data_IF_610570836136
#
_entry.id   IF_610570836136
#
_cell.length_a   1.000
_cell.length_b   1.000
_cell.length_c   1.000
_cell.angle_alpha   90.00
_cell.angle_beta   90.00
_cell.angle_gamma   90.00
#
_symmetry.space_group_name_H-M   'P 1'
#
loop_
_entity.id
_entity.type
_entity.pdbx_description
1 polymer ?
#
# COMPACT_ATOMS: atom_id res chain seq x y z
N UNK A 1 -0.02 -0.20 -29.16
CA UNK A 1 1.49 0.76 -28.83
C UNK A 1 1.63 -0.51 -27.04
N UNK A 2 2.28 -1.18 -27.65
CA UNK A 2 2.36 -2.07 -26.12
C UNK A 2 2.82 -1.25 -24.57
N UNK A 3 1.90 -1.85 -23.71
CA UNK A 3 1.84 -1.22 -22.39
C UNK A 3 3.01 -1.15 -21.57
N UNK A 4 3.73 -2.14 -22.12
CA UNK A 4 5.10 -2.22 -21.25
C UNK A 4 6.07 -1.26 -21.65
N UNK A 5 6.00 -0.04 -22.84
CA UNK A 5 6.61 1.06 -23.66
C UNK A 5 6.11 2.07 -22.69
N UNK A 6 5.02 2.37 -22.31
CA UNK A 6 4.48 2.78 -21.26
C UNK A 6 5.03 3.29 -19.77
N UNK A 7 5.06 1.97 -18.78
CA UNK A 7 4.99 1.75 -17.82
C UNK A 7 6.93 2.05 -17.73
N UNK A 8 7.78 1.66 -18.33
CA UNK A 8 9.37 2.06 -18.53
C UNK A 8 9.29 3.79 -18.98
N UNK A 9 8.38 4.37 -19.92
CA UNK A 9 8.71 5.67 -19.48
C UNK A 9 8.16 6.20 -18.25
N UNK A 10 7.02 6.14 -17.71
CA UNK A 10 6.93 6.81 -16.22
C UNK A 10 8.18 6.05 -14.99
N UNK A 11 8.49 5.59 -14.91
CA UNK A 11 9.86 5.01 -14.30
C UNK A 11 10.71 5.59 -13.99
N UNK A 12 11.13 6.02 -15.60
CA UNK A 12 12.43 6.29 -15.70
C UNK A 12 12.40 8.11 -16.04
N UNK A 13 11.00 9.01 -15.43
CA UNK A 13 10.67 10.29 -15.74
C UNK A 13 11.02 10.62 -13.99
N UNK A 14 10.53 10.07 -13.50
CA UNK A 14 10.73 10.10 -12.13
C UNK A 14 11.94 10.45 -11.33
N UNK A 15 12.85 9.28 -11.59
CA UNK A 15 14.52 9.32 -11.45
C UNK A 15 15.19 10.23 -12.01
N UNK A 16 15.30 10.85 -13.13
CA UNK A 16 15.58 12.56 -14.17
C UNK A 16 15.18 13.53 -13.00
N UNK A 17 13.82 13.11 -12.87
CA UNK A 17 13.40 14.52 -11.94
C UNK A 17 14.11 15.28 -10.26
N UNK A 18 14.81 14.43 -10.21
CA UNK A 18 15.94 14.23 -8.47
C UNK A 18 17.02 14.38 -9.07
N UNK A 19 17.67 14.02 -10.56
CA UNK A 19 19.17 14.52 -10.55
C UNK A 19 19.57 16.06 -10.67
N UNK A 20 18.59 16.56 -11.56
CA UNK A 20 18.48 17.82 -12.36
C UNK A 20 18.54 18.78 -10.83
N UNK A 21 17.10 18.91 -10.00
CA UNK A 21 17.77 19.48 -8.97
C UNK A 21 18.47 19.63 -7.57
N UNK A 22 19.35 18.42 -7.78
CA UNK A 22 20.74 18.36 -7.06
C UNK A 22 22.03 19.17 -7.47
N UNK A 23 21.93 18.77 -8.91
CA UNK A 23 23.38 19.58 -9.41
C UNK A 23 23.04 21.38 -10.04
N UNK A 24 21.95 21.23 -9.93
CA UNK A 24 21.33 23.10 -9.71
C UNK A 24 22.02 23.59 -8.62
N UNK A 25 21.86 22.85 -7.62
CA UNK A 25 21.81 23.50 -6.30
C UNK A 25 23.55 23.73 -6.03
N UNK A 26 24.33 22.59 -6.76
CA UNK A 26 25.37 22.58 -6.08
C UNK A 26 26.15 23.67 -6.98
N UNK A 27 26.10 24.07 -8.64
CA UNK A 27 26.41 24.79 -9.23
C UNK A 27 26.35 26.64 -8.42
N UNK A 28 25.41 26.96 -7.52
CA UNK A 28 25.01 27.77 -6.92
C UNK A 28 25.96 28.15 -6.11
N UNK A 29 26.79 27.32 -4.80
CA UNK A 29 27.61 27.17 -4.05
C UNK A 29 28.89 27.78 -4.51
N UNK A 30 29.45 27.21 -5.67
CA UNK A 30 30.62 27.34 -6.56
C UNK A 30 30.66 28.78 -6.68
N UNK A 31 29.86 29.89 -6.84
CA UNK A 31 30.20 30.99 -7.40
C UNK A 31 29.96 32.55 -7.00
N UNK A 32 30.47 32.05 -5.43
CA UNK A 32 30.09 33.22 -4.86
C UNK A 32 31.35 33.80 -4.21
N UNK A 33 31.76 34.88 -4.38
CA UNK A 33 33.22 36.02 -3.87
C UNK A 33 32.99 35.63 -2.71
N UNK A 34 34.04 35.30 -1.33
CA UNK A 34 33.89 35.22 -0.51
C UNK A 34 34.63 36.61 -0.08
N UNK A 35 33.62 37.60 0.34
CA UNK A 35 33.55 38.43 1.67
C UNK A 35 33.13 37.97 3.17
N UNK A 36 34.18 38.18 4.04
CA UNK A 36 34.19 38.10 5.11
C UNK A 36 33.88 39.25 5.74
N UNK A 37 32.32 39.91 6.17
CA UNK A 37 32.03 40.25 7.30
C UNK A 37 31.29 39.23 7.94
N UNK A 38 31.87 40.27 9.64
CA UNK A 38 31.39 39.99 11.10
C UNK A 38 29.66 39.58 11.15
N UNK A 39 28.96 38.73 10.09
CA UNK A 39 27.28 38.54 10.24
C UNK A 39 27.33 38.08 11.54
N UNK A 40 26.71 38.57 12.23
CA UNK A 40 26.12 38.53 13.64
C UNK A 40 25.25 37.22 13.13
N UNK A 41 25.58 36.15 12.93
CA UNK A 41 24.62 35.01 12.76
C UNK A 41 23.61 35.08 14.20
N UNK A 42 22.29 35.39 13.76
CA UNK A 42 20.87 35.16 14.47
C UNK A 42 20.79 33.86 13.88
N UNK A 43 21.59 32.94 14.67
CA UNK A 43 21.01 31.51 14.92
C UNK A 43 19.89 31.16 15.39
N UNK A 44 19.13 31.23 13.94
CA UNK A 44 17.42 30.75 13.92
C UNK A 44 17.04 29.22 14.99
N UNK A 45 17.58 29.79 16.33
CA UNK A 45 17.18 28.65 16.64
C UNK A 45 15.19 27.88 16.83
N UNK A 46 16.02 27.20 15.46
CA UNK A 46 14.43 26.09 15.29
C UNK A 46 14.60 25.43 16.30
N UNK A 47 13.78 25.70 17.66
CA UNK A 47 13.35 24.38 18.90
C UNK A 47 12.46 23.83 17.80
N UNK A 48 13.44 22.89 17.41
CA UNK A 48 12.88 21.32 16.68
C UNK A 48 11.86 20.49 17.92
N UNK A 49 10.45 21.76 17.51
CA UNK A 49 9.18 20.81 18.40
C UNK A 49 9.22 19.19 18.44
N UNK A 50 8.66 18.78 19.45
CA UNK A 50 8.01 17.08 19.23
C UNK A 50 7.26 16.71 18.56
N UNK A 51 7.49 15.42 17.45
CA UNK A 51 6.85 15.07 16.70
C UNK A 51 5.58 14.26 17.10
N UNK A 52 4.46 14.34 17.14
CA UNK A 52 3.31 13.66 17.31
C UNK A 52 3.70 12.06 16.95
N UNK A 53 3.77 11.23 18.09
CA UNK A 53 3.32 10.01 17.76
C UNK A 53 2.15 9.43 17.03
N UNK A 54 1.20 10.25 17.51
CA UNK A 54 -0.29 10.08 17.05
C UNK A 54 -0.63 10.27 15.19
N UNK A 55 0.39 11.59 14.99
CA UNK A 55 0.52 11.72 13.52
C UNK A 55 0.86 10.87 12.73
N UNK A 56 2.35 10.26 13.16
CA UNK A 56 2.75 9.37 12.25
C UNK A 56 2.47 7.41 12.64
N UNK A 57 1.43 7.36 13.32
CA UNK A 57 0.64 6.58 13.53
C UNK A 57 -0.67 6.35 12.39
N UNK A 58 -1.16 7.73 12.33
CA UNK A 58 -2.04 8.09 11.44
C UNK A 58 -1.90 8.08 9.72
N UNK A 59 -0.64 8.32 9.73
CA UNK A 59 -0.22 8.97 8.16
C UNK A 59 0.51 7.42 7.74
N UNK A 60 1.17 6.60 8.62
CA UNK A 60 1.62 5.26 8.24
C UNK A 60 0.02 4.52 7.57
N UNK A 61 -1.01 4.80 8.95
CA UNK A 61 -2.52 3.84 8.44
C UNK A 61 -2.96 4.66 7.33
N UNK A 62 -2.78 5.57 6.67
CA UNK A 62 -3.43 5.76 5.53
C UNK A 62 -2.48 5.53 4.44
N UNK A 63 -1.12 5.42 4.58
CA UNK A 63 -0.20 4.89 3.37
C UNK A 63 1.24 4.54 4.06
N UNK A 64 1.16 3.08 4.35
CA UNK A 64 2.52 2.56 4.57
C UNK A 64 3.68 3.60 4.08
N UNK A 65 4.44 3.39 5.29
CA UNK A 65 5.87 4.49 5.13
C UNK A 65 5.99 6.20 5.21
N UNK A 66 4.55 6.66 5.41
CA UNK A 66 4.47 7.90 5.49
C UNK A 66 4.45 8.12 6.77
N UNK A 67 4.14 7.96 8.24
CA UNK A 67 4.89 8.06 9.02
C UNK A 67 6.13 7.75 9.76
N UNK A 68 6.56 7.14 8.84
CA UNK A 68 8.75 6.71 8.61
C UNK A 68 9.12 8.03 8.57
N UNK A 69 8.69 8.69 7.23
CA UNK A 69 9.17 10.03 6.54
C UNK A 69 8.55 11.52 7.24
N UNK A 70 7.09 11.03 8.07
CA UNK A 70 7.25 12.20 8.77
C UNK A 70 8.46 12.43 10.41
N UNK A 71 8.49 10.65 10.60
CA UNK A 71 9.82 10.60 11.32
C UNK A 71 11.22 10.71 11.10
N UNK A 72 11.66 11.32 9.67
CA UNK A 72 12.74 11.61 8.73
C UNK A 72 13.62 9.94 9.19
N UNK A 73 12.67 8.90 9.19
CA UNK A 73 13.26 7.65 9.30
C UNK A 73 12.95 7.18 7.58
N UNK A 74 12.66 7.51 6.51
CA UNK A 74 12.47 7.02 5.01
C UNK A 74 12.86 6.06 4.86
N UNK A 75 14.13 5.76 5.17
CA UNK A 75 15.42 4.59 4.65
C UNK A 75 14.84 3.19 5.63
N UNK A 76 13.59 3.37 6.15
CA UNK A 76 13.22 2.40 6.72
C UNK A 76 11.27 2.39 6.45
N UNK A 77 11.08 3.38 6.17
CA UNK A 77 9.64 3.57 5.43
C UNK A 77 9.46 3.06 4.10
N UNK A 78 10.59 3.49 3.21
CA UNK A 78 10.56 3.03 1.90
C UNK A 78 9.84 1.53 1.48
N UNK A 79 10.63 0.49 2.83
CA UNK A 79 9.90 -0.82 2.32
C UNK A 79 8.48 -0.96 2.43
N UNK A 80 8.10 -0.86 3.90
CA UNK A 80 6.19 -0.80 3.71
C UNK A 80 5.79 0.27 2.35
N UNK A 81 6.35 1.28 1.71
CA UNK A 81 5.78 1.52 0.57
C UNK A 81 5.78 1.03 -0.97
N UNK A 82 6.87 0.31 -1.11
CA UNK A 82 7.37 -0.84 -2.08
C UNK A 82 6.03 -1.91 -2.33
N UNK A 83 6.22 -3.15 -0.39
CA UNK A 83 5.56 -3.46 -0.17
C UNK A 83 3.99 -3.33 -0.67
N UNK A 84 3.53 -2.01 -0.47
CA UNK A 84 1.92 -1.65 -0.69
C UNK A 84 1.88 -1.74 -2.30
N UNK A 85 2.69 -0.98 -2.91
CA UNK A 85 2.48 -0.99 -4.17
C UNK A 85 2.62 -2.59 -4.63
N UNK A 86 3.49 -3.28 -4.17
CA UNK A 86 3.77 -4.63 -4.23
C UNK A 86 2.45 -5.67 -4.43
N UNK A 87 1.95 -5.56 -3.05
CA UNK A 87 0.30 -5.86 -2.98
C UNK A 87 -1.40 -5.90 -3.59
N UNK A 88 -0.77 -3.92 -4.11
CA UNK A 88 -1.97 -3.81 -4.68
C UNK A 88 -1.87 -4.28 -6.32
N UNK A 89 -0.28 -4.09 -6.64
CA UNK A 89 0.14 -4.57 -8.15
C UNK A 89 -0.68 -6.56 -8.04
N UNK A 90 -0.43 -7.35 -6.83
CA UNK A 90 -0.52 -8.65 -7.07
C UNK A 90 -1.96 -8.89 -6.71
N UNK A 91 -2.64 -7.94 -6.09
CA UNK A 91 -4.37 -7.66 -5.98
C UNK A 91 -5.06 -7.79 -7.29
N UNK A 92 -4.47 -6.53 -8.17
CA UNK A 92 -5.01 -5.83 -9.16
C UNK A 92 -4.80 -7.31 -10.22
N UNK A 93 -3.42 -8.27 -10.38
CA UNK A 93 -3.32 -9.02 -11.38
C UNK A 93 -4.56 -10.45 -11.12
N UNK A 94 -4.41 -10.94 -9.42
CA UNK A 94 -5.64 -12.30 -9.43
C UNK A 94 -6.72 -11.83 -9.70
N UNK A 95 -6.98 -10.27 -9.22
CA UNK A 95 -8.64 -10.05 -9.94
C UNK A 95 -8.53 -10.14 -11.36
N UNK A 96 -7.52 -9.75 -12.40
CA UNK A 96 -7.71 -9.98 -13.48
C UNK A 96 -7.79 -11.37 -14.23
N UNK A 97 -6.70 -11.71 -13.64
CA UNK A 97 -6.28 -13.22 -14.00
C UNK A 97 -7.59 -13.90 -13.82
N UNK A 98 -8.16 -14.31 -12.42
CA UNK A 98 -9.10 -15.33 -11.84
C UNK A 98 -10.42 -14.52 -12.92
N UNK A 99 -10.67 -13.25 -13.72
CA UNK A 99 -11.80 -13.22 -14.36
C UNK A 99 -11.97 -13.49 -15.54
N UNK A 100 -10.84 -13.62 -16.13
CA UNK A 100 -10.54 -14.38 -17.44
C UNK A 100 -10.70 -15.81 -17.10
N UNK A 101 -9.95 -16.36 -16.49
CA UNK A 101 -10.26 -18.00 -15.89
C UNK A 101 -12.01 -17.89 -16.18
N UNK A 102 -12.64 -17.22 -14.94
CA UNK A 102 -14.01 -17.48 -14.84
C UNK A 102 -14.52 -17.05 -16.56
N UNK A 103 -14.48 -16.02 -16.98
CA UNK A 103 -14.98 -15.85 -18.41
C UNK A 103 -14.74 -16.98 -19.73
N UNK A 104 -13.33 -18.04 -19.60
CA UNK A 104 -12.83 -18.92 -20.10
C UNK A 104 -13.99 -19.80 -19.86
N UNK A 105 -13.96 -20.12 -18.70
CA UNK A 105 -15.00 -21.32 -17.94
C UNK A 105 -16.48 -21.31 -18.43
N UNK A 106 -16.93 -20.00 -18.59
CA UNK A 106 -18.24 -19.81 -18.97
C UNK A 106 -18.12 -19.73 -20.82
N UNK A 107 -17.18 -19.65 -21.47
CA UNK A 107 -17.10 -19.71 -22.82
C UNK A 107 -17.39 -21.03 -23.05
N UNK A 108 -16.63 -21.90 -22.48
CA UNK A 108 -16.82 -23.50 -22.80
C UNK A 108 -17.98 -24.04 -22.18
N UNK A 109 -18.58 -24.07 -20.79
CA UNK A 109 -19.75 -24.28 -21.11
C UNK A 109 -20.90 -24.39 -21.96
N UNK A 110 -20.59 -22.39 -22.58
CA UNK A 110 -21.65 -22.23 -23.93
C UNK A 110 -21.15 -23.04 -25.11
N UNK A 111 -19.79 -23.45 -25.26
CA UNK A 111 -19.59 -24.31 -26.55
C UNK A 111 -20.22 -25.61 -26.28
N UNK A 112 -20.22 -26.09 -24.79
CA UNK A 112 -20.10 -27.51 -24.68
C UNK A 112 -22.00 -28.22 -24.20
N UNK A 113 -22.29 -27.08 -23.73
CA UNK A 113 -23.75 -27.26 -22.99
C UNK A 113 -24.84 -26.55 -23.77
N UNK A 114 -24.32 -25.27 -25.01
CA UNK A 114 -25.75 -24.14 -25.17
C UNK A 114 -26.14 -23.38 -24.26
N UNK A 115 -25.35 -23.60 -22.40
CA UNK A 115 -25.83 -22.44 -21.45
C UNK A 115 -25.44 -20.92 -22.02
N UNK A 116 -26.28 -20.01 -22.00
CA UNK A 116 -26.16 -18.43 -22.39
C UNK A 116 -25.74 -17.95 -21.19
N UNK A 117 -24.67 -16.49 -21.50
CA UNK A 117 -24.09 -16.27 -20.57
C UNK A 117 -24.38 -15.16 -20.17
N UNK A 118 -25.06 -14.18 -20.94
CA UNK A 118 -25.55 -12.93 -21.02
C UNK A 118 -26.53 -13.04 -19.45
N UNK A 119 -26.37 -12.12 -18.48
CA UNK A 119 -27.08 -11.68 -17.61
C UNK A 119 -26.91 -12.86 -16.33
N UNK A 120 -26.61 -13.90 -16.54
CA UNK A 120 -26.46 -14.48 -15.96
C UNK A 120 -25.36 -14.85 -14.57
N UNK A 121 -25.82 -14.62 -13.16
CA UNK A 121 -25.04 -15.04 -12.30
C UNK A 121 -23.67 -16.36 -11.78
N UNK A 122 -23.51 -15.94 -11.07
CA UNK A 122 -22.17 -16.48 -10.28
C UNK A 122 -22.85 -18.85 -9.93
N UNK A 123 -23.87 -18.28 -9.97
CA UNK A 123 -25.03 -19.75 -9.13
C UNK A 123 -25.31 -20.12 -10.05
N UNK A 124 -26.01 -19.87 -11.17
CA UNK A 124 -26.11 -20.45 -12.23
C UNK A 124 -25.20 -21.31 -12.90
N UNK A 125 -23.61 -20.40 -12.83
CA UNK A 125 -22.27 -21.61 -13.58
C UNK A 125 -22.10 -22.72 -12.40
N UNK A 126 -22.71 -22.85 -11.11
CA UNK A 126 -22.33 -23.63 -10.20
C UNK A 126 -23.29 -24.47 -10.71
N UNK A 127 -24.74 -24.60 -10.88
CA UNK A 127 -25.65 -25.08 -10.99
C UNK A 127 -25.06 -26.19 -12.49
N UNK A 128 -24.87 -25.32 -13.27
CA UNK A 128 -24.42 -25.63 -15.09
C UNK A 128 -23.92 -26.59 -14.30
N UNK A 129 -22.69 -26.42 -13.85
CA UNK A 129 -21.38 -27.60 -13.12
C UNK A 129 -21.99 -28.54 -12.21
N UNK A 130 -22.84 -28.79 -11.51
CA UNK A 130 -23.42 -29.81 -10.75
C UNK A 130 -24.15 -30.74 -11.68
N UNK A 131 -24.90 -29.84 -12.70
CA UNK A 131 -26.25 -31.21 -13.40
C UNK A 131 -25.87 -31.41 -14.58
N UNK A 132 -26.41 -32.19 -15.78
CA UNK A 132 -25.88 -32.61 -16.77
C UNK A 132 -26.69 -31.63 -17.44
N UNK A 133 -27.86 -31.73 -17.31
CA UNK A 133 -29.07 -30.61 -17.84
C UNK A 133 -30.36 -29.75 -17.35
N UNK A 134 -30.43 -28.79 -17.73
CA UNK A 134 -31.56 -27.77 -16.97
C UNK A 134 -32.97 -29.38 -15.80
N UNK A 135 -33.12 -29.78 -17.08
CA UNK A 135 -34.11 -30.75 -16.33
C UNK A 135 -34.34 -30.98 -15.22
N UNK A 136 -32.70 -32.11 -15.41
CA UNK A 136 -32.50 -32.75 -14.37
C UNK A 136 -32.14 -31.88 -13.09
N UNK A 137 -31.38 -30.67 -13.16
CA UNK A 137 -31.84 -29.66 -11.91
C UNK A 137 -32.95 -29.34 -11.92
N UNK A 138 -33.95 -28.75 -12.31
CA UNK A 138 -35.37 -28.91 -12.08
C UNK A 138 -36.40 -30.06 -11.63
N UNK A 139 -35.54 -31.30 -11.66
CA UNK A 139 -36.24 -32.60 -11.03
C UNK A 139 -35.54 -32.19 -9.76
N UNK A 140 -34.67 -31.98 -9.60
CA UNK A 140 -34.00 -32.06 -7.87
C UNK A 140 -34.37 -30.99 -7.66
N UNK A 141 -35.07 -30.01 -8.00
CA UNK A 141 -35.72 -28.99 -7.33
C UNK A 141 -36.98 -29.43 -6.69
N UNK A 142 -37.88 -30.00 -7.56
CA UNK A 142 -39.24 -30.30 -7.35
C UNK A 142 -39.11 -31.11 -5.58
N UNK A 143 -38.24 -32.14 -6.18
CA UNK A 143 -38.04 -33.47 -5.29
C UNK A 143 -37.44 -32.71 -3.74
N UNK A 144 -36.76 -31.75 -3.68
CA UNK A 144 -36.03 -30.80 -2.60
C UNK A 144 -37.64 -29.96 -1.88
N UNK A 145 -38.41 -30.09 -2.94
CA UNK A 145 -39.78 -28.65 -2.51
C UNK A 145 -39.34 -27.38 -2.78
N UNK A 146 -38.54 -27.23 -3.24
CA UNK A 146 -37.96 -25.76 -3.90
C UNK A 146 -38.23 -25.39 -5.29
N UNK A 147 -39.39 -25.05 -5.88
CA UNK A 147 -40.01 -24.60 -6.76
C UNK A 147 -39.77 -23.36 -7.42
N UNK A 148 -39.46 -22.58 -6.31
CA UNK A 148 -38.85 -21.14 -6.50
C UNK A 148 -37.32 -21.18 -7.29
N UNK A 149 -36.96 -22.20 -7.05
CA UNK A 149 -35.26 -21.88 -7.32
C UNK A 149 -35.61 -22.76 -9.54
N UNK A 150 -36.62 -23.10 -9.64
CA UNK A 150 -36.50 -23.68 -10.90
C UNK A 150 -36.05 -22.76 -11.96
N UNK A 151 -35.39 -23.31 -13.23
CA UNK A 151 -34.71 -22.67 -14.26
C UNK A 151 -35.77 -22.94 -15.36
N UNK A 152 -36.00 -21.72 -15.67
CA UNK A 152 -37.35 -21.70 -17.46
C UNK A 152 -35.89 -21.75 -18.54
N UNK A 153 -36.62 -23.18 -19.22
CA UNK A 153 -35.65 -23.35 -20.78
C UNK A 153 -36.23 -22.51 -21.61
N UNK A 154 -37.22 -21.77 -21.41
CA UNK A 154 -37.40 -20.96 -22.41
C UNK A 154 -37.13 -19.64 -22.02
N UNK A 155 -36.72 -18.87 -21.15
CA UNK A 155 -36.01 -18.04 -20.79
C UNK A 155 -34.72 -17.58 -20.42
N UNK A 156 -34.09 -18.88 -21.32
CA UNK A 156 -32.77 -18.58 -21.88
C UNK A 156 -32.20 -18.94 -20.30
N UNK A 157 -32.48 -20.40 -20.15
CA UNK A 157 -31.77 -20.51 -18.84
C UNK A 157 -31.48 -22.22 -19.14
N UNK A 158 -31.83 -22.79 -20.20
CA UNK A 158 -31.26 -23.87 -20.94
C UNK A 158 -30.07 -24.36 -21.12
N UNK A 159 -29.49 -25.03 -20.45
CA UNK A 159 -27.90 -26.09 -20.59
C UNK A 159 -28.16 -27.93 -20.85
N UNK A 160 -27.71 -28.06 -21.56
CA UNK A 160 -27.36 -29.95 -21.83
C UNK A 160 -25.85 -30.04 -21.87
N UNK A 161 -25.39 -30.97 -21.39
CA UNK A 161 -23.99 -31.13 -21.80
C UNK A 161 -23.91 -32.14 -22.63
N UNK A 162 -22.91 -32.29 -23.66
CA UNK A 162 -22.76 -33.02 -24.68
C UNK A 162 -21.92 -34.38 -24.27
N UNK A 163 -21.12 -34.31 -22.76
CA UNK A 163 -20.77 -35.37 -22.32
C UNK A 163 -20.25 -35.32 -20.69
N UNK A 164 -20.13 -35.80 -19.90
CA UNK A 164 -19.57 -35.94 -18.46
C UNK A 164 -18.52 -35.55 -18.21
N UNK A 165 -17.19 -35.57 -19.17
CA UNK A 165 -16.04 -35.36 -19.26
C UNK A 165 -15.70 -33.87 -19.96
N UNK A 166 -16.43 -33.06 -20.25
CA UNK A 166 -16.42 -31.43 -20.35
C UNK A 166 -17.15 -31.07 -19.61
N UNK A 167 -18.10 -31.62 -18.70
CA UNK A 167 -19.03 -30.78 -17.60
C UNK A 167 -17.70 -30.88 -16.70
N UNK A 168 -17.11 -32.04 -16.46
CA UNK A 168 -15.94 -32.17 -15.12
C UNK A 168 -14.91 -31.31 -15.93
N UNK A 169 -14.24 -30.69 -17.27
CA UNK A 169 -13.55 -29.89 -17.83
C UNK A 169 -13.57 -28.46 -17.21
N UNK A 170 -14.99 -28.25 -17.23
CA UNK A 170 -15.86 -26.83 -16.86
C UNK A 170 -15.40 -26.82 -15.18
N UNK A 171 -16.06 -27.79 -14.62
CA UNK A 171 -16.13 -27.58 -13.00
C UNK A 171 -14.59 -27.44 -12.81
N UNK A 172 -13.50 -28.18 -12.75
CA UNK A 172 -12.13 -27.70 -12.85
C UNK A 172 -11.92 -26.34 -13.58
N UNK A 173 -12.11 -25.63 -14.52
CA UNK A 173 -11.52 -24.29 -14.47
C UNK A 173 -12.58 -23.52 -13.70
N UNK A 174 -13.89 -23.57 -13.63
CA UNK A 174 -14.41 -22.68 -12.27
C UNK A 174 -13.97 -22.47 -11.43
N UNK A 175 -13.72 -23.90 -10.36
CA UNK A 175 -12.85 -23.69 -9.56
C UNK A 175 -11.66 -22.87 -9.40
N UNK A 176 -10.93 -23.64 -10.18
CA UNK A 176 -9.50 -22.94 -10.33
C UNK A 176 -9.82 -21.21 -10.45
N UNK A 177 -10.42 -20.60 -11.68
CA UNK A 177 -11.49 -18.85 -11.22
C UNK A 177 -11.28 -18.86 -9.85
N UNK A 178 -12.38 -19.39 -9.40
CA UNK A 178 -12.85 -19.29 -7.86
C UNK A 178 -11.63 -18.86 -6.95
N UNK A 179 -10.54 -20.00 -7.12
CA UNK A 179 -9.36 -20.14 -5.98
C UNK A 179 -8.67 -18.83 -6.46
N UNK A 180 -8.03 -18.29 -7.12
CA UNK A 180 -7.65 -17.31 -7.49
C UNK A 180 -8.50 -15.93 -7.20
N UNK A 181 -9.75 -15.69 -7.22
CA UNK A 181 -10.55 -14.84 -7.06
C UNK A 181 -10.38 -14.85 -5.39
N UNK A 182 -10.37 -15.88 -4.89
CA UNK A 182 -10.89 -15.78 -3.54
C UNK A 182 -9.37 -15.73 -2.75
N UNK A 183 -8.25 -16.19 -3.34
CA UNK A 183 -6.87 -16.21 -3.07
C UNK A 183 -6.28 -14.14 -2.80
N UNK A 184 -7.01 -13.32 -3.46
CA UNK A 184 -7.12 -11.84 -3.41
C UNK A 184 -7.49 -11.20 -2.76
N UNK A 185 -8.32 -12.27 -1.78
CA UNK A 185 -9.05 -11.68 -0.36
C UNK A 185 -7.80 -11.60 0.86
N UNK A 186 -6.93 -12.88 0.31
CA UNK A 186 -5.48 -12.81 1.44
C UNK A 186 -4.69 -11.64 1.28
N UNK A 187 -4.70 -11.00 -0.14
CA UNK A 187 -4.00 -9.85 -0.19
C UNK A 187 -4.51 -9.09 0.71
N UNK A 188 -5.37 -8.38 0.50
CA UNK A 188 -6.42 -7.27 1.48
C UNK A 188 -5.82 -7.39 2.58
N UNK A 189 -5.76 -8.77 3.40
CA UNK A 189 -5.10 -9.06 4.80
C UNK A 189 -3.99 -9.10 5.08
N UNK A 190 -3.20 -8.78 3.92
CA UNK A 190 -1.83 -8.81 3.93
C UNK A 190 -1.74 -7.06 3.76
N UNK A 191 -2.11 -6.80 2.89
CA UNK A 191 -2.35 -5.20 3.20
C UNK A 191 -2.66 -4.25 4.06
N UNK A 192 -3.58 -4.99 4.94
CA UNK A 192 -4.08 -4.69 6.23
C UNK A 192 -2.96 -4.81 7.76
N UNK A 193 -1.94 -6.28 7.34
CA UNK A 193 -1.19 -6.04 8.14
C UNK A 193 0.35 -5.68 7.56
N UNK A 194 0.69 -4.81 6.74
CA UNK A 194 1.15 -3.91 6.42
C UNK A 194 1.31 -2.24 6.47
N UNK A 195 -0.43 -2.02 7.00
CA UNK A 195 -0.33 -0.80 7.28
C UNK A 195 -0.04 -0.69 9.11
N UNK A 196 -0.42 -1.89 9.58
CA UNK A 196 -0.13 -2.02 11.39
C UNK A 196 1.34 -1.85 11.32
N UNK A 197 2.05 -3.04 10.25
CA UNK A 197 3.67 -2.95 10.56
C UNK A 197 4.60 -1.72 10.77
N UNK A 198 3.67 -1.15 9.72
CA UNK A 198 4.27 0.70 9.27
C UNK A 198 4.05 1.57 10.41
N UNK A 199 2.75 1.44 10.71
CA UNK A 199 1.91 2.38 11.82
C UNK A 199 2.94 2.33 13.09
N UNK A 200 3.16 0.80 13.64
CA UNK A 200 4.35 0.59 14.76
C UNK A 200 5.62 1.01 14.09
N UNK A 201 6.27 1.36 13.22
CA UNK A 201 7.69 0.88 12.88
C UNK A 201 7.55 2.87 13.27
N UNK A 202 6.55 3.43 12.83
CA UNK A 202 6.55 4.94 12.95
C UNK A 202 6.32 5.69 14.21
N UNK A 203 5.73 5.00 15.04
CA UNK A 203 5.58 5.41 16.09
C UNK A 203 6.74 5.16 16.80
N UNK A 204 7.54 3.94 16.91
CA UNK A 204 8.89 3.86 17.26
C UNK A 204 10.26 4.69 17.03
N UNK A 205 9.77 5.27 15.36
CA UNK A 205 10.89 6.43 15.04
C UNK A 205 10.47 7.44 15.57
N UNK A 206 9.55 7.84 15.71
CA UNK A 206 9.37 9.41 16.18
C UNK A 206 9.21 9.00 17.75
N UNK A 207 9.22 7.99 18.75
CA UNK A 207 9.61 7.91 19.56
C UNK A 207 11.45 8.42 19.68
N UNK A 208 12.00 8.04 18.97
CA UNK A 208 13.62 7.93 19.16
C UNK A 208 13.81 8.93 18.63
N UNK A 209 13.07 9.78 17.51
CA UNK A 209 13.59 11.42 17.03
C UNK A 209 13.51 12.18 17.94
N UNK A 210 12.45 12.35 19.24
CA UNK A 210 11.86 12.90 20.31
C UNK A 210 12.78 12.98 21.33
N UNK A 211 13.35 11.45 21.92
CA UNK A 211 14.41 11.47 22.40
C UNK A 211 15.75 12.35 21.77
N UNK A 212 16.15 11.99 21.25
CA UNK A 212 17.85 12.45 20.71
C UNK A 212 17.70 14.06 20.57
N UNK A 213 16.41 14.49 20.35
CA UNK A 213 15.92 16.10 20.75
C UNK A 213 16.01 16.38 22.03
N UNK A 214 15.77 15.42 23.08
CA UNK A 214 15.67 15.89 24.61
C UNK A 214 17.18 15.94 24.37
N UNK A 215 17.78 14.75 24.40
CA UNK A 215 19.75 14.56 24.62
C UNK A 215 20.53 15.62 24.04
N UNK A 216 20.09 16.42 22.60
CA UNK A 216 20.69 17.38 21.91
C UNK A 216 20.19 18.54 22.76
N UNK A 217 19.16 18.68 23.12
CA UNK A 217 18.53 19.39 24.14
C UNK A 217 19.04 20.27 25.68
N UNK A 218 19.76 18.59 26.50
CA UNK A 218 20.03 18.62 27.45
C UNK A 218 21.50 18.44 27.64
N UNK A 219 22.11 18.16 26.66
CA UNK A 219 23.71 18.48 26.20
C UNK A 219 23.97 20.19 26.18
N UNK A 220 23.29 21.34 26.14
CA UNK A 220 23.70 22.47 26.75
C UNK A 220 23.00 23.03 27.81
N UNK A 221 24.11 23.58 28.92
CA UNK A 221 23.82 24.04 30.02
C UNK A 221 23.94 25.40 30.22
N UNK A 222 23.11 25.91 30.57
CA UNK A 222 23.98 27.98 30.96
C UNK A 222 24.36 27.55 32.36
N UNK A 223 25.74 28.50 32.44
CA UNK A 223 26.08 28.37 33.58
C UNK A 223 26.37 30.09 33.79
N UNK A 224 26.43 30.38 35.19
CA UNK A 224 26.00 31.58 35.78
C UNK A 224 27.37 31.84 36.31
N UNK A 225 28.74 32.21 36.45
CA UNK A 225 29.41 32.71 37.56
C UNK A 225 29.76 34.15 37.75
N UNK A 226 29.87 34.50 39.16
CA UNK A 226 30.25 36.04 39.68
C UNK A 226 31.74 36.39 39.10
N UNK A 227 31.57 37.67 38.55
CA UNK A 227 33.10 37.82 37.98
C UNK A 227 33.35 38.98 38.88
N UNK A 228 34.41 38.77 39.45
CA UNK A 228 35.15 39.27 40.90
C UNK A 228 36.24 40.28 40.76
N UNK A 229 36.56 41.54 41.06
CA UNK A 229 37.86 42.24 40.43
C UNK A 229 37.63 42.94 42.23
N UNK A 230 38.18 42.45 43.14
CA UNK A 230 37.66 42.97 44.31
C UNK A 230 36.96 42.87 45.66
N UNK A 231 36.78 43.20 46.84
CA UNK A 231 35.87 42.62 47.73
C UNK A 231 33.87 42.94 47.38
N UNK A 232 33.89 43.45 45.87
CA UNK A 232 32.24 43.52 45.56
C UNK A 232 32.60 42.91 44.45
N UNK A 233 31.24 42.38 43.98
CA UNK A 233 31.08 41.35 42.67
C UNK A 233 30.48 42.59 41.68
N UNK A 234 31.63 42.78 40.42
CA UNK A 234 32.04 43.59 39.84
C UNK A 234 30.83 43.40 38.36
N UNK A 235 30.25 41.93 38.18
CA UNK A 235 29.40 41.61 37.07
C UNK A 235 29.20 39.97 37.52
N UNK A 236 28.28 39.60 36.48
CA UNK A 236 27.89 37.99 36.06
C UNK A 236 28.52 37.86 34.75
N UNK A 237 28.93 36.77 34.85
CA UNK A 237 29.58 36.11 33.45
C UNK A 237 28.30 34.77 33.65
N UNK A 238 28.23 34.78 32.42
CA UNK A 238 27.52 34.10 31.86
C UNK A 238 28.07 32.59 30.68
N UNK A 239 28.22 31.78 30.77
CA UNK A 239 28.67 30.64 29.69
C UNK A 239 27.40 29.75 29.94
N UNK A 240 27.79 29.42 28.01
CA UNK A 240 27.09 28.42 27.78
C UNK A 240 28.41 27.14 27.50
N UNK A 241 27.67 26.20 28.46
CA UNK A 241 28.11 24.65 28.00
C UNK A 241 28.28 23.83 27.36
N UNK A 242 29.15 22.62 26.75
CA UNK A 242 28.36 22.07 26.11
C UNK A 242 29.20 20.78 26.33
N UNK A 243 27.89 19.50 27.34
CA UNK A 243 28.83 18.23 27.17
C UNK A 243 29.41 17.27 26.45
N UNK A 244 30.78 17.34 26.09
CA UNK A 244 31.63 16.47 25.53
C UNK A 244 31.13 14.79 26.02
#
# INVERSE_FOLDING_TARGET
MSITKVLSALVIGITLSFAQNSLFHLRSEFNQPIQSSLTYSQQEYHSSTKKSVATAVLYSLILPGMGELYAEGFDQGKYSLIAEGALWLTYASFRQYGTWLRNDARQFAAVHSGAQIAGKNDQFFVDVGNFGNTYEYNEKKLIDRNPERLYDVHAGYYWQWDSDAHRSTFRTMRVSSERVLNNSKFIIGAVIVNHIFSAVNAARLVRRYNQRQDEELGMWWLESSLIHSGAKPDGIKLSLMHRL
#
